data_IF_377906801658
#
_entry.id   IF_377906801658
#
_cell.length_a   1.000
_cell.length_b   1.000
_cell.length_c   1.000
_cell.angle_alpha   90.00
_cell.angle_beta   90.00
_cell.angle_gamma   90.00
#
_symmetry.space_group_name_H-M   'P 1'
#
loop_
_entity.id
_entity.type
_entity.pdbx_description
1 polymer ?
#
# COMPACT_ATOMS: atom_id res chain seq x y z
N UNK A 1 -14.45 12.87 5.39
CA UNK A 1 -13.87 11.16 6.33
C UNK A 1 -14.31 11.51 7.59
N UNK A 2 -15.40 10.77 7.96
CA UNK A 2 -16.22 10.57 9.09
C UNK A 2 -15.82 9.42 9.80
N UNK A 3 -14.17 8.67 9.59
CA UNK A 3 -14.20 7.11 10.27
C UNK A 3 -13.62 7.92 11.97
N UNK A 4 -13.96 7.43 12.45
CA UNK A 4 -13.39 7.20 14.23
C UNK A 4 -11.63 7.32 13.91
N UNK A 5 -11.38 5.81 13.56
CA UNK A 5 -9.70 5.98 13.36
C UNK A 5 -8.93 7.17 13.15
N UNK A 6 -9.16 7.71 12.32
CA UNK A 6 -9.06 8.66 11.09
C UNK A 6 -9.17 10.35 12.21
N UNK A 7 -10.16 10.29 13.24
CA UNK A 7 -10.27 11.27 14.37
C UNK A 7 -9.15 11.32 15.05
N UNK A 8 -9.45 9.89 15.84
CA UNK A 8 -8.23 9.64 16.48
C UNK A 8 -6.51 10.08 15.93
N UNK A 9 -6.14 9.49 14.84
CA UNK A 9 -5.44 9.85 14.34
C UNK A 9 -4.64 11.16 13.87
N UNK A 10 -5.91 12.48 13.70
CA UNK A 10 -5.95 13.74 13.20
C UNK A 10 -5.64 14.39 14.63
N UNK A 11 -6.54 14.12 15.73
CA UNK A 11 -6.48 14.45 16.98
C UNK A 11 -4.79 14.06 17.62
N UNK A 12 -4.11 13.36 17.58
CA UNK A 12 -2.80 12.73 17.97
C UNK A 12 -1.63 14.02 17.43
N UNK A 13 -2.17 14.02 16.12
CA UNK A 13 -1.53 14.72 15.23
C UNK A 13 -1.75 16.59 15.68
N UNK A 14 -2.86 16.63 15.93
CA UNK A 14 -3.38 18.09 16.41
C UNK A 14 -2.57 18.93 18.01
N UNK A 15 -2.74 17.79 19.05
CA UNK A 15 -1.90 17.26 20.46
C UNK A 15 -0.13 17.88 19.79
N UNK A 16 0.31 17.39 19.15
CA UNK A 16 1.62 17.76 19.01
C UNK A 16 1.83 18.98 18.13
N UNK A 17 0.95 19.12 17.69
CA UNK A 17 1.13 20.57 16.45
C UNK A 17 1.38 21.31 17.77
N UNK A 18 0.37 21.50 18.46
CA UNK A 18 0.01 22.33 19.68
C UNK A 18 1.63 22.41 20.84
N UNK A 19 1.75 21.23 21.14
CA UNK A 19 3.06 21.38 21.71
C UNK A 19 4.29 21.76 21.21
N UNK A 20 4.34 21.82 19.67
CA UNK A 20 5.29 21.67 18.58
C UNK A 20 5.58 23.85 18.95
N UNK A 21 4.12 24.07 18.81
CA UNK A 21 3.69 25.75 18.23
C UNK A 21 3.45 26.06 16.84
N UNK A 22 3.01 24.98 16.03
CA UNK A 22 3.92 24.69 14.85
C UNK A 22 2.45 25.97 14.27
N UNK A 23 2.79 26.66 12.78
CA UNK A 23 1.98 27.20 11.84
C UNK A 23 0.76 26.29 11.35
N UNK A 24 -0.42 27.35 11.31
CA UNK A 24 -1.64 26.59 10.72
C UNK A 24 -1.54 25.92 9.32
N UNK A 25 -0.56 26.79 8.71
CA UNK A 25 -0.48 26.36 7.01
C UNK A 25 0.15 24.74 7.29
N UNK A 26 1.29 24.95 8.15
CA UNK A 26 2.16 23.40 8.50
C UNK A 26 0.95 22.15 8.97
N UNK A 27 0.31 22.99 9.86
CA UNK A 27 -0.85 22.05 10.43
C UNK A 27 -1.56 21.27 9.22
N UNK A 28 -1.71 21.99 8.89
CA UNK A 28 -3.16 21.53 7.48
C UNK A 28 -2.46 20.90 6.07
N UNK A 29 -1.06 21.17 5.70
CA UNK A 29 0.27 20.23 4.69
C UNK A 29 -0.18 19.28 5.33
N UNK A 30 0.68 18.61 6.85
CA UNK A 30 1.04 17.59 7.51
C UNK A 30 -0.30 16.46 7.82
N UNK A 31 -1.31 17.05 8.36
CA UNK A 31 -2.28 16.67 8.51
C UNK A 31 -3.18 15.71 7.34
N UNK A 32 -3.17 16.20 6.25
CA UNK A 32 -4.02 15.97 5.32
C UNK A 32 -3.07 14.85 4.28
N UNK A 33 -3.71 13.72 3.48
CA UNK A 33 -2.97 12.89 2.85
C UNK A 33 -2.67 13.56 1.68
N UNK A 34 -1.65 13.72 0.36
CA UNK A 34 -1.99 14.24 -0.45
C UNK A 34 -2.27 13.27 -1.38
N UNK A 35 -2.78 12.04 -1.81
CA UNK A 35 -3.35 11.38 -2.79
C UNK A 35 -4.65 10.07 -2.07
N UNK A 36 -5.66 9.80 -1.98
CA UNK A 36 -6.59 8.95 -1.88
C UNK A 36 -7.11 8.37 -2.69
N UNK A 37 -6.72 6.67 -3.44
CA UNK A 37 -7.18 6.61 -4.41
C UNK A 37 -8.24 5.57 -4.02
N UNK A 38 -9.44 5.38 -4.64
CA UNK A 38 -10.59 4.55 -4.17
C UNK A 38 -10.60 3.65 -5.44
N UNK A 39 -11.08 1.84 -5.57
CA UNK A 39 -11.12 1.44 -6.93
C UNK A 39 -12.09 0.35 -6.63
N UNK A 40 -13.04 0.16 -7.48
CA UNK A 40 -14.13 -0.80 -7.90
C UNK A 40 -13.40 -1.95 -8.80
N UNK A 41 -13.13 -3.11 -7.83
CA UNK A 41 -12.61 -4.41 -8.33
C UNK A 41 -13.70 -5.71 -8.74
N UNK A 42 -14.25 -5.94 -10.01
CA UNK A 42 -14.88 -6.82 -10.32
C UNK A 42 -13.94 -7.83 -10.28
N UNK A 43 -14.27 -9.47 -9.87
CA UNK A 43 -13.41 -10.50 -9.72
C UNK A 43 -14.44 -11.89 -10.02
N UNK A 44 -14.36 -12.33 -10.83
CA UNK A 44 -14.57 -13.74 -11.36
C UNK A 44 -14.02 -14.67 -10.18
N UNK A 45 -15.49 -14.96 -9.42
CA UNK A 45 -15.20 -15.87 -7.73
C UNK A 45 -15.38 -17.49 -8.57
N UNK A 46 -15.09 -18.68 -8.08
CA UNK A 46 -14.85 -19.89 -8.17
C UNK A 46 -16.00 -20.67 -8.90
N UNK A 47 -17.04 -19.97 -8.48
CA UNK A 47 -19.01 -20.38 -8.99
C UNK A 47 -18.98 -19.58 -10.35
N UNK A 48 -18.36 -18.97 -10.96
CA UNK A 48 -18.43 -18.40 -12.20
C UNK A 48 -19.32 -17.33 -11.71
N UNK A 49 -19.88 -16.80 -10.65
CA UNK A 49 -19.93 -15.29 -10.14
C UNK A 49 -19.20 -14.20 -10.21
N UNK A 50 -19.83 -12.50 -11.01
CA UNK A 50 -18.92 -11.51 -10.17
C UNK A 50 -19.02 -11.02 -9.00
N UNK A 51 -17.95 -10.82 -8.34
CA UNK A 51 -18.31 -9.86 -7.08
C UNK A 51 -17.75 -9.14 -7.00
N UNK A 52 -17.66 -7.75 -6.44
CA UNK A 52 -17.33 -6.27 -6.82
C UNK A 52 -16.59 -5.98 -5.42
N UNK A 53 -15.43 -5.94 -5.31
CA UNK A 53 -14.56 -5.54 -4.04
C UNK A 53 -14.57 -3.87 -4.43
N UNK A 54 -14.35 -3.81 -2.95
CA UNK A 54 -13.57 -1.96 -2.94
C UNK A 54 -12.32 -2.17 -2.10
N UNK A 55 -11.24 -1.43 -2.85
CA UNK A 55 -9.94 -1.01 -2.61
C UNK A 55 -9.23 0.29 -2.49
N UNK A 56 -8.57 0.65 -1.22
CA UNK A 56 -8.02 1.97 -1.15
C UNK A 56 -6.39 1.87 -1.47
N UNK A 57 -5.77 3.15 -1.81
CA UNK A 57 -4.43 3.34 -1.37
C UNK A 57 -4.08 4.47 -0.92
N UNK A 58 -3.88 4.71 -0.06
CA UNK A 58 -3.51 6.36 0.25
C UNK A 58 -1.97 6.74 0.31
N UNK A 59 -1.49 7.62 -0.17
CA UNK A 59 -0.11 8.25 0.23
C UNK A 59 -0.39 9.56 0.54
N UNK A 60 0.12 9.64 2.05
CA UNK A 60 0.46 10.68 2.75
C UNK A 60 1.46 12.07 2.37
N UNK A 61 2.64 11.39 2.42
CA UNK A 61 3.58 12.40 2.64
C UNK A 61 4.45 11.83 1.80
N UNK A 62 5.22 12.67 0.37
CA UNK A 62 6.50 12.06 -0.29
C UNK A 62 7.14 13.06 -0.01
N UNK A 63 7.42 14.53 0.79
CA UNK A 63 8.48 14.65 1.19
C UNK A 63 9.73 14.38 1.75
N UNK A 64 9.81 13.07 2.20
CA UNK A 64 10.85 12.60 2.20
C UNK A 64 11.48 11.37 1.95
N UNK A 65 10.98 11.25 0.79
CA UNK A 65 11.02 10.25 -0.17
C UNK A 65 10.10 9.61 -0.99
N UNK A 66 9.97 8.11 -1.47
CA UNK A 66 8.81 7.66 -2.00
C UNK A 66 7.89 7.13 -0.97
N UNK A 67 6.55 6.81 -0.54
CA UNK A 67 6.23 6.42 0.11
C UNK A 67 5.61 5.07 0.50
N UNK A 68 5.92 4.23 1.54
CA UNK A 68 5.75 2.80 2.12
C UNK A 68 5.15 3.03 2.65
N UNK A 69 3.70 1.32 2.69
CA UNK A 69 3.41 0.89 3.49
C UNK A 69 2.71 -0.62 2.82
N UNK A 70 1.96 -0.81 3.70
CA UNK A 70 1.03 -2.11 3.48
C UNK A 70 0.27 -2.36 2.88
N UNK A 71 -0.55 -3.74 2.07
CA UNK A 71 -1.38 -3.86 1.42
C UNK A 71 -2.74 -5.04 2.60
N UNK A 72 -3.69 -4.30 3.56
CA UNK A 72 -4.49 -4.76 4.30
C UNK A 72 -5.49 -5.63 3.52
N UNK A 73 -5.93 -6.74 3.95
CA UNK A 73 -7.10 -7.70 3.14
C UNK A 73 -7.50 -7.90 4.53
N UNK A 74 -9.19 -7.17 4.85
CA UNK A 74 -10.14 -7.71 5.87
C UNK A 74 -11.24 -6.57 6.12
N UNK A 75 -12.29 -7.37 6.26
CA UNK A 75 -13.88 -6.74 5.87
C UNK A 75 -14.13 -5.39 6.07
N UNK A 76 -13.08 -4.88 7.30
CA UNK A 76 -13.22 -4.11 8.11
C UNK A 76 -12.86 -2.27 7.03
N UNK A 77 -11.76 -2.62 6.21
CA UNK A 77 -11.29 -1.73 5.37
C UNK A 77 -12.25 -0.78 4.97
N UNK A 78 -11.53 0.33 5.42
CA UNK A 78 -12.32 1.60 4.72
C UNK A 78 -11.49 2.82 4.74
N UNK A 79 -12.02 3.65 3.82
CA UNK A 79 -10.95 4.62 3.22
C UNK A 79 -10.43 5.70 4.43
N UNK A 80 -11.24 5.97 5.56
CA UNK A 80 -10.56 6.72 6.67
C UNK A 80 -9.69 6.00 7.56
N UNK A 81 -9.61 4.91 7.66
CA UNK A 81 -8.66 3.92 8.18
C UNK A 81 -7.24 3.92 7.89
N UNK A 82 -7.73 3.19 6.30
CA UNK A 82 -6.45 3.67 5.46
C UNK A 82 -5.45 4.89 5.26
N UNK A 83 -6.16 6.12 5.79
CA UNK A 83 -5.80 6.94 5.74
C UNK A 83 -5.25 7.18 7.33
N UNK A 84 -5.53 6.83 8.36
CA UNK A 84 -5.06 6.78 9.50
C UNK A 84 -3.57 5.79 9.61
N UNK A 85 -3.89 5.04 9.34
CA UNK A 85 -2.71 4.23 8.80
C UNK A 85 -1.67 4.50 8.02
N UNK A 86 -1.96 5.34 7.11
CA UNK A 86 -0.86 5.78 6.10
C UNK A 86 -0.02 7.06 6.77
N UNK A 87 -0.84 8.05 7.36
CA UNK A 87 -0.25 9.07 8.28
C UNK A 87 0.10 8.21 9.53
N UNK A 88 -0.06 7.19 9.88
CA UNK A 88 0.82 6.44 11.52
C UNK A 88 2.26 5.73 10.61
N UNK A 89 2.56 5.36 9.60
CA UNK A 89 3.51 5.40 8.14
C UNK A 89 4.18 6.68 8.29
N UNK A 90 3.62 7.13 7.96
CA UNK A 90 4.86 8.49 8.00
C UNK A 90 5.57 9.14 8.84
N UNK A 91 4.91 9.27 10.03
CA UNK A 91 5.17 9.00 11.23
C UNK A 91 6.41 8.00 11.78
N UNK A 92 6.02 6.88 11.51
CA UNK A 92 6.97 5.73 11.89
C UNK A 92 7.73 5.89 11.04
N UNK A 93 8.44 6.35 9.88
CA UNK A 93 9.42 6.48 8.89
C UNK A 93 10.05 7.63 9.09
N UNK A 94 9.50 8.85 9.92
CA UNK A 94 10.09 9.96 10.35
C UNK A 94 10.68 9.73 11.47
N UNK A 95 10.08 9.08 12.41
CA UNK A 95 10.38 8.11 14.00
C UNK A 95 12.36 7.68 13.88
N UNK A 96 12.10 6.90 12.38
CA UNK A 96 13.67 5.98 12.65
C UNK A 96 14.32 6.35 11.15
N UNK A 97 14.10 7.44 10.69
CA UNK A 97 14.77 8.72 10.18
C UNK A 97 14.90 7.88 8.68
N UNK A 98 14.33 7.38 8.37
CA UNK A 98 14.11 6.83 7.32
C UNK A 98 13.57 7.72 5.89
N UNK A 99 14.26 7.26 4.67
CA UNK A 99 13.92 8.22 3.73
C UNK A 99 12.82 8.21 2.74
N UNK A 100 11.44 7.92 3.73
CA UNK A 100 10.35 7.27 3.45
C UNK A 100 9.41 8.16 3.52
N UNK A 101 8.27 8.38 2.98
CA UNK A 101 6.98 8.84 3.38
C UNK A 101 6.00 7.78 3.85
N UNK A 102 4.93 8.09 4.41
CA UNK A 102 4.03 6.98 4.92
C UNK A 102 2.66 6.90 3.53
N UNK A 103 2.37 5.59 3.41
CA UNK A 103 1.19 4.98 2.59
C UNK A 103 0.58 4.00 3.30
N UNK A 104 -0.37 3.49 2.78
CA UNK A 104 -1.05 1.97 3.08
C UNK A 104 -2.53 1.68 2.03
N UNK A 105 -2.83 0.86 1.98
CA UNK A 105 -3.82 0.39 0.78
C UNK A 105 -4.51 -0.75 1.79
N UNK A 106 -5.38 -1.40 1.21
CA UNK A 106 -6.26 -1.93 1.59
C UNK A 106 -7.23 -2.76 0.64
N UNK A 107 -7.81 -3.85 0.87
CA UNK A 107 -9.23 -4.11 0.29
C UNK A 107 -10.18 -4.93 1.50
N UNK A 108 -11.48 -4.50 1.39
CA UNK A 108 -12.52 -4.89 1.92
C UNK A 108 -13.05 -6.31 1.65
N UNK A 109 -12.05 -7.38 2.04
CA UNK A 109 -12.49 -8.61 1.74
C UNK A 109 -11.99 -9.43 2.86
N UNK A 110 -12.92 -11.06 3.04
CA UNK A 110 -12.85 -11.71 4.27
C UNK A 110 -11.64 -12.67 3.15
N UNK A 111 -10.24 -12.59 3.65
CA UNK A 111 -9.54 -13.69 2.46
C UNK A 111 -9.63 -15.11 3.50
N UNK A 112 -9.88 -15.42 4.41
CA UNK A 112 -10.43 -16.57 4.85
C UNK A 112 -11.35 -17.46 4.30
N UNK A 113 -12.44 -16.74 3.55
CA UNK A 113 -13.21 -17.02 2.82
C UNK A 113 -13.46 -17.39 1.31
N UNK A 114 -11.64 -17.05 0.62
CA UNK A 114 -11.67 -16.72 -0.43
C UNK A 114 -10.61 -17.90 -0.52
N UNK A 115 -11.20 -18.42 -2.07
CA UNK A 115 -9.72 -19.52 -2.61
C UNK A 115 -8.35 -18.61 -2.44
N UNK A 116 -7.07 -19.80 -2.80
CA UNK A 116 -6.17 -18.70 -3.02
C UNK A 116 -6.13 -18.38 -4.48
N UNK A 117 -7.09 -18.84 -5.66
CA UNK A 117 -7.25 -18.44 -7.10
C UNK A 117 -8.10 -17.46 -6.43
N UNK A 118 -8.97 -17.68 -6.12
CA UNK A 118 -10.03 -15.87 -5.79
C UNK A 118 -9.07 -14.74 -5.09
N UNK A 119 -8.32 -15.41 -4.56
CA UNK A 119 -7.15 -14.22 -3.80
C UNK A 119 -6.30 -13.86 -4.79
N UNK A 120 -5.88 -14.27 -5.96
CA UNK A 120 -4.64 -14.51 -6.54
C UNK A 120 -5.26 -13.40 -7.69
N UNK A 121 -6.65 -13.57 -8.16
CA UNK A 121 -8.07 -12.91 -9.16
C UNK A 121 -7.64 -11.10 -8.41
N UNK A 122 -8.08 -11.20 -6.96
CA UNK A 122 -8.49 -10.16 -6.27
C UNK A 122 -7.44 -9.43 -6.86
N UNK A 123 -6.09 -9.85 -5.98
CA UNK A 123 -4.79 -9.12 -5.92
C UNK A 123 -3.90 -8.66 -7.42
N UNK A 124 -3.94 -9.32 -8.10
CA UNK A 124 -3.58 -8.75 -10.04
C UNK A 124 -4.94 -8.31 -10.25
N UNK A 125 -6.15 -7.97 -9.88
CA UNK A 125 -7.02 -6.94 -10.55
C UNK A 125 -6.74 -5.23 -9.47
N UNK A 126 -6.79 -5.80 -8.48
CA UNK A 126 -6.13 -4.59 -7.48
C UNK A 126 -4.71 -3.97 -8.09
N UNK A 127 -3.44 -4.75 -8.47
CA UNK A 127 -2.28 -4.47 -8.99
C UNK A 127 -2.39 -3.86 -10.03
N UNK A 128 -3.79 -4.29 -11.04
CA UNK A 128 -3.67 -3.65 -12.37
C UNK A 128 -4.03 -2.17 -12.28
N UNK A 129 -4.93 -1.72 -10.78
CA UNK A 129 -5.51 -0.16 -10.97
C UNK A 129 -4.16 0.31 -10.36
N UNK A 130 -2.98 -0.21 -9.12
CA UNK A 130 -2.38 0.01 -8.61
C UNK A 130 -1.34 0.66 -9.57
N UNK A 131 -0.70 -0.08 -10.94
CA UNK A 131 0.11 0.35 -11.14
C UNK A 131 1.16 1.88 -11.96
N UNK A 132 -0.32 2.75 -12.12
CA UNK A 132 0.13 3.68 -12.46
C UNK A 132 0.15 4.71 -11.33
N UNK A 133 0.31 4.00 -10.20
CA UNK A 133 0.52 5.27 -8.60
C UNK A 133 1.05 4.65 -7.71
N UNK A 134 2.14 3.19 -8.26
CA UNK A 134 3.62 2.50 -7.60
C UNK A 134 4.03 2.51 -8.13
N UNK A 135 5.56 2.46 -7.71
CA UNK A 135 6.95 2.12 -8.53
C UNK A 135 8.47 2.39 -7.29
N UNK A 136 8.89 2.29 -7.60
CA UNK A 136 10.60 2.45 -6.77
C UNK A 136 10.66 3.57 -5.78
N UNK A 137 10.27 4.48 -6.78
CA UNK A 137 10.78 5.89 -6.40
C UNK A 137 9.24 7.01 -6.20
N UNK A 138 7.89 6.11 -6.05
CA UNK A 138 7.20 6.76 -5.85
C UNK A 138 6.38 6.31 -4.57
N UNK A 139 5.63 5.12 -4.76
CA UNK A 139 4.86 4.19 -3.79
C UNK A 139 5.38 2.68 -3.39
N UNK A 140 5.90 2.10 -2.48
CA UNK A 140 6.45 0.94 -2.19
C UNK A 140 5.46 0.10 -1.28
N UNK A 141 4.48 -0.78 -1.68
CA UNK A 141 3.42 -1.45 -1.37
C UNK A 141 4.87 -2.92 0.01
N UNK A 142 3.96 -3.40 0.83
CA UNK A 142 4.37 -4.33 1.75
C UNK A 142 2.79 -5.07 2.04
N UNK A 143 3.69 -6.36 2.32
CA UNK A 143 2.37 -7.05 3.55
C UNK A 143 1.79 -6.71 4.41
N UNK A 144 0.78 -6.85 5.20
CA UNK A 144 -0.08 -6.53 6.41
C UNK A 144 -0.90 -7.65 6.83
N UNK A 145 -1.65 -7.20 7.61
CA UNK A 145 -2.84 -8.42 8.00
C UNK A 145 -4.07 -8.71 6.65
N UNK A 146 -4.07 -10.18 6.58
CA UNK A 146 -4.62 -10.80 5.77
C UNK A 146 -3.54 -10.61 4.48
N UNK A 147 -2.40 -10.63 4.35
CA UNK A 147 -1.51 -10.69 3.03
C UNK A 147 0.42 -10.94 3.59
N UNK A 148 0.79 -11.77 2.27
CA UNK A 148 1.72 -12.39 2.86
C UNK A 148 2.86 -12.13 1.83
N UNK A 149 4.03 -12.85 1.49
CA UNK A 149 4.73 -12.85 0.32
C UNK A 149 4.52 -13.43 -0.76
N UNK A 150 3.40 -14.49 -0.71
CA UNK A 150 2.89 -14.51 -2.15
C UNK A 150 2.25 -13.91 -3.14
N UNK A 151 0.76 -12.87 -1.63
CA UNK A 151 0.48 -11.55 -2.16
C UNK A 151 1.53 -11.10 -3.20
N UNK A 152 2.48 -10.59 -2.18
CA UNK A 152 3.08 -9.37 -3.09
C UNK A 152 4.01 -10.03 -4.32
N UNK A 153 4.40 -11.34 -4.38
CA UNK A 153 4.87 -12.20 -5.68
C UNK A 153 3.74 -11.86 -6.79
N UNK A 154 2.21 -12.03 -6.49
CA UNK A 154 1.39 -12.34 -7.62
C UNK A 154 0.98 -10.17 -8.09
N UNK A 155 1.71 -9.26 -7.03
CA UNK A 155 1.59 -7.79 -7.64
C UNK A 155 2.90 -7.64 -8.43
N UNK A 156 4.12 -8.22 -8.28
CA UNK A 156 5.38 -8.14 -9.11
C UNK A 156 5.31 -9.22 -10.27
N UNK A 157 4.86 -9.86 -10.23
CA UNK A 157 4.69 -10.55 -11.58
C UNK A 157 3.62 -9.77 -12.65
N UNK A 158 2.30 -9.06 -12.09
CA UNK A 158 1.34 -8.72 -12.77
C UNK A 158 2.12 -7.01 -13.20
N UNK A 159 2.74 -6.80 -12.26
CA UNK A 159 3.62 -4.78 -12.91
C UNK A 159 4.81 -5.83 -13.85
N UNK A 160 5.64 -6.71 -13.72
CA UNK A 160 6.09 -7.26 -14.42
C UNK A 160 6.14 -7.50 -15.69
N UNK A 161 4.93 -8.49 -16.03
CA UNK A 161 3.90 -8.63 -17.19
C UNK A 161 3.31 -7.21 -17.55
N UNK A 162 3.06 -6.18 -17.11
CA UNK A 162 2.81 -5.05 -18.13
C UNK A 162 3.73 -4.35 -18.53
N UNK A 163 4.88 -4.19 -17.30
CA UNK A 163 6.39 -3.33 -17.85
C UNK A 163 6.88 -4.31 -19.15
N UNK A 164 6.75 -5.53 -19.80
CA UNK A 164 7.38 -6.14 -20.26
C UNK A 164 8.72 -6.46 -19.89
N UNK A 165 9.32 -6.50 -18.73
CA UNK A 165 10.08 -6.77 -17.69
C UNK A 165 10.45 -6.82 -16.47
N UNK A 166 11.55 -7.39 -15.79
CA UNK A 166 11.28 -8.20 -14.14
C UNK A 166 11.43 -6.57 -13.37
N UNK A 167 10.21 -6.42 -12.14
CA UNK A 167 10.31 -5.05 -11.70
C UNK A 167 10.04 -5.29 -10.28
N UNK A 168 11.19 -6.32 -9.61
CA UNK A 168 11.04 -6.60 -7.96
C UNK A 168 11.28 -6.06 -7.39
N UNK A 169 11.49 -4.21 -7.59
CA UNK A 169 11.86 -3.30 -6.39
C UNK A 169 10.39 -2.68 -6.28
N UNK A 170 9.36 -3.33 -6.69
CA UNK A 170 8.34 -2.32 -7.13
C UNK A 170 7.36 -2.67 -5.84
N UNK A 171 7.70 -3.69 -4.94
CA UNK A 171 7.24 -3.93 -3.58
C UNK A 171 8.50 -4.36 -2.68
N UNK A 172 7.83 -4.83 -1.14
CA UNK A 172 8.75 -5.13 -0.47
C UNK A 172 7.93 -6.78 0.51
N UNK A 173 8.84 -7.57 0.71
CA UNK A 173 8.09 -8.58 1.88
C UNK A 173 7.57 -9.87 0.65
N UNK A 174 8.25 -9.81 -0.39
CA UNK A 174 8.10 -11.09 -1.77
C UNK A 174 8.88 -11.60 -1.14
N UNK A 175 8.85 -13.70 -1.70
CA UNK A 175 9.66 -14.41 -1.84
C UNK A 175 10.81 -14.15 -1.87
N UNK A 176 12.30 -14.41 -1.06
CA UNK A 176 13.52 -14.56 -1.19
C UNK A 176 14.23 -14.91 -2.51
N UNK A 177 13.45 -15.82 -3.18
CA UNK A 177 13.76 -16.32 -4.44
C UNK A 177 13.62 -15.43 -5.48
N UNK A 178 12.66 -14.59 -5.63
CA UNK A 178 12.33 -13.08 -6.12
C UNK A 178 13.39 -12.10 -5.98
N UNK A 179 13.93 -11.72 -4.42
CA UNK A 179 14.76 -10.90 -3.94
C UNK A 179 16.23 -11.22 -4.60
N UNK A 180 16.42 -12.55 -4.35
CA UNK A 180 18.10 -12.86 -5.12
C UNK A 180 17.95 -13.28 -6.18
N UNK A 181 17.14 -12.69 -7.43
CA UNK A 181 17.51 -12.97 -8.81
C UNK A 181 18.59 -11.93 -9.34
N UNK A 182 18.51 -10.72 -8.32
CA UNK A 182 19.51 -9.80 -9.01
C UNK A 182 20.41 -9.40 -7.99
N UNK A 183 20.76 -10.75 -7.19
CA UNK A 183 22.32 -11.09 -6.74
C UNK A 183 23.10 -12.17 -7.44
N UNK A 184 22.82 -13.16 -8.28
CA UNK A 184 22.58 -14.33 -8.57
C UNK A 184 23.15 -14.03 -9.86
N UNK A 185 22.91 -12.70 -10.64
CA UNK A 185 23.14 -13.00 -12.07
C UNK A 185 25.05 -12.44 -11.76
N UNK A 186 25.86 -13.61 -12.15
CA UNK A 186 27.45 -13.33 -12.69
C UNK A 186 27.26 -12.36 -13.62
N UNK A 187 28.09 -10.92 -13.34
CA UNK A 187 28.68 -9.96 -14.59
C UNK A 187 29.22 -10.94 -15.72
N UNK A 188 27.99 -11.28 -16.61
CA UNK A 188 29.11 -11.58 -17.78
C UNK A 188 30.08 -10.82 -18.49
N UNK A 189 31.62 -11.28 -18.30
CA UNK A 189 32.34 -10.67 -19.33
C UNK A 189 31.95 -10.22 -20.67
N UNK A 190 31.78 -9.06 -21.27
CA UNK A 190 32.17 -8.71 -22.22
C UNK A 190 33.37 -8.83 -22.58
#
# INVERSE_FOLDING_TARGET
MGNETFGMAAEQFDRTADFLKLDESVRERCKWPKRMLSFSLPVTMDDGRTEVFFGHRVQHHLSRGPVKGGIRYSPHVELGEVAALAMWMNWKCALMKLPYGGAKGGIACNPREMSIGEQERLTRRFAQELLPFIGEDIDIPAPDMGTNAQTMAWIVDTASAQAGRFTPGIVTGKPLELSLIHISEPTRPY
#
